data_IF_677704181968
#
_entry.id   IF_677704181968
#
_cell.length_a   1.000
_cell.length_b   1.000
_cell.length_c   1.000
_cell.angle_alpha   90.00
_cell.angle_beta   90.00
_cell.angle_gamma   90.00
#
_symmetry.space_group_name_H-M   'P 1'
#
loop_
_entity.id
_entity.type
_entity.pdbx_description
1 polymer ?
#
# COMPACT_ATOMS: atom_id res chain seq x y z
N UNK A 1 -13.08 -21.92 6.70
CA UNK A 1 -13.75 -21.16 6.18
C UNK A 1 -13.40 -20.06 6.21
N UNK A 2 -13.57 -19.77 4.98
CA UNK A 2 -13.08 -18.22 3.93
C UNK A 2 -13.65 -17.18 5.16
N UNK A 3 -12.88 -15.99 5.91
CA UNK A 3 -13.39 -15.09 6.81
C UNK A 3 -13.92 -13.82 5.54
N UNK A 4 -15.42 -14.47 5.94
CA UNK A 4 -16.47 -13.64 5.46
C UNK A 4 -15.94 -12.16 5.08
N UNK A 5 -15.11 -11.26 5.76
CA UNK A 5 -14.44 -9.98 5.82
C UNK A 5 -13.59 -9.22 4.45
N UNK A 6 -12.83 -11.21 3.98
CA UNK A 6 -12.01 -10.78 2.64
C UNK A 6 -12.99 -10.65 1.59
N UNK A 7 -13.99 -11.26 1.77
CA UNK A 7 -15.46 -11.61 0.78
C UNK A 7 -15.61 -9.52 0.25
N UNK A 8 -15.77 -9.24 1.15
CA UNK A 8 -16.18 -7.34 1.35
C UNK A 8 -15.25 -6.73 0.30
N UNK A 9 -13.21 -7.00 1.09
CA UNK A 9 -12.63 -6.56 0.28
C UNK A 9 -12.56 -6.40 -1.28
N UNK A 10 -12.69 -8.26 -1.65
CA UNK A 10 -12.77 -8.78 -2.63
C UNK A 10 -13.83 -7.81 -3.77
N UNK A 11 -14.65 -7.83 -3.74
CA UNK A 11 -16.04 -7.27 -4.05
C UNK A 11 -15.99 -5.66 -3.91
N UNK A 12 -15.49 -4.77 -3.74
CA UNK A 12 -14.94 -3.73 -3.18
C UNK A 12 -14.82 -3.08 -4.42
N UNK A 13 -15.25 -1.83 -5.14
CA UNK A 13 -14.76 -0.77 -6.04
C UNK A 13 -13.42 -0.17 -5.67
N UNK A 14 -12.62 -1.04 -5.15
CA UNK A 14 -11.24 -0.67 -5.00
C UNK A 14 -10.20 -0.76 -6.04
N UNK A 15 -9.44 -0.44 -7.05
CA UNK A 15 -7.95 -0.94 -7.36
C UNK A 15 -7.60 -2.20 -7.16
N UNK A 16 -7.25 -3.14 -7.86
CA UNK A 16 -6.36 -3.83 -7.43
C UNK A 16 -5.90 -4.46 -6.66
N UNK A 17 -4.67 -2.72 -7.25
CA UNK A 17 -3.63 -2.66 -5.93
C UNK A 17 -4.20 -2.28 -4.53
N UNK A 18 -5.05 -1.79 -4.61
CA UNK A 18 -6.08 -1.20 -3.35
C UNK A 18 -6.22 -2.21 -2.55
N UNK A 19 -6.67 -3.23 -3.20
CA UNK A 19 -7.69 -4.18 -2.19
C UNK A 19 -6.43 -5.16 -1.61
N UNK A 20 -5.35 -5.36 -2.72
CA UNK A 20 -4.17 -6.17 -1.78
C UNK A 20 -3.67 -5.84 -0.82
N UNK A 21 -3.19 -4.49 -0.89
CA UNK A 21 -2.85 -3.75 0.05
C UNK A 21 -3.85 -3.60 1.34
N UNK A 22 -4.77 -3.51 1.52
CA UNK A 22 -6.53 -3.54 2.31
C UNK A 22 -6.04 -4.71 2.65
N UNK A 23 -5.93 -6.04 2.27
CA UNK A 23 -5.90 -7.39 2.44
C UNK A 23 -4.90 -7.50 3.30
N UNK A 24 -3.47 -7.53 2.96
CA UNK A 24 -2.45 -7.07 3.74
C UNK A 24 -2.34 -6.76 4.93
N UNK A 25 -3.52 -5.49 5.23
CA UNK A 25 -3.27 -4.13 6.31
C UNK A 25 -4.63 -5.59 7.63
N UNK A 26 -5.52 -6.05 6.65
CA UNK A 26 -6.72 -6.93 7.25
C UNK A 26 -5.94 -8.75 8.20
N UNK A 27 -4.99 -8.88 7.55
CA UNK A 27 -4.16 -9.94 7.38
C UNK A 27 -3.17 -10.11 9.07
N UNK A 28 -2.82 -8.41 9.13
CA UNK A 28 -1.65 -8.38 10.00
C UNK A 28 -0.19 -8.23 9.07
N UNK A 29 -0.33 -9.12 7.94
CA UNK A 29 1.16 -8.81 7.22
C UNK A 29 1.48 -7.58 6.96
N UNK A 30 1.18 -6.27 7.76
CA UNK A 30 1.32 -5.00 7.28
C UNK A 30 0.59 -4.14 8.09
N UNK A 31 1.48 -3.60 8.85
CA UNK A 31 0.88 -2.51 9.99
C UNK A 31 0.03 -1.34 10.13
N UNK A 32 0.56 -1.18 8.47
CA UNK A 32 -0.29 0.49 8.02
C UNK A 32 0.28 0.38 5.94
N UNK A 33 -1.58 0.99 5.18
CA UNK A 33 -1.52 0.90 4.24
C UNK A 33 -1.52 2.76 4.13
N UNK A 34 -1.53 3.01 2.51
CA UNK A 34 -1.70 4.38 1.77
C UNK A 34 -2.81 3.96 0.80
N UNK A 35 -3.89 4.08 0.95
CA UNK A 35 -4.67 4.71 -0.56
C UNK A 35 -4.80 5.35 -1.21
N UNK A 36 -4.21 5.69 -2.37
CA UNK A 36 -4.12 7.06 -2.74
C UNK A 36 -5.45 6.87 -4.06
N UNK A 37 -6.40 7.93 -3.27
CA UNK A 37 -7.34 8.31 -4.29
C UNK A 37 -7.37 9.48 -5.11
N UNK A 38 -6.73 9.34 -6.56
CA UNK A 38 -6.91 10.75 -7.53
C UNK A 38 -7.84 11.47 -7.61
N UNK A 39 -8.38 12.92 -6.99
CA UNK A 39 -9.18 13.49 -7.54
C UNK A 39 -8.79 14.02 -8.49
N UNK A 40 -9.28 13.78 -9.38
CA UNK A 40 -9.21 14.90 -10.36
C UNK A 40 -8.94 16.63 -10.41
N UNK A 41 -7.66 17.21 -10.43
CA UNK A 41 -7.32 18.55 -10.31
C UNK A 41 -8.12 19.47 -11.70
N UNK A 42 -9.07 20.21 -11.68
CA UNK A 42 -9.22 20.73 -12.80
C UNK A 42 -8.39 21.45 -13.02
N UNK A 43 -7.62 21.96 -14.49
CA UNK A 43 -7.50 22.99 -15.00
C UNK A 43 -7.85 23.16 -16.38
N UNK A 44 -7.87 24.38 -16.85
CA UNK A 44 -8.97 24.83 -17.01
C UNK A 44 -9.53 24.65 -18.74
N UNK A 45 -10.33 23.47 -19.21
CA UNK A 45 -10.73 22.88 -20.21
C UNK A 45 -11.92 21.93 -19.82
N UNK A 46 -13.01 21.81 -19.88
CA UNK A 46 -13.71 20.58 -20.35
C UNK A 46 -13.87 19.53 -19.78
N UNK A 47 -15.09 20.06 -18.88
CA UNK A 47 -16.30 19.08 -18.53
C UNK A 47 -16.01 17.47 -18.43
N UNK A 48 -15.67 16.89 -17.44
CA UNK A 48 -16.60 15.71 -17.13
C UNK A 48 -15.53 14.87 -16.90
N UNK A 49 -15.18 14.79 -15.33
CA UNK A 49 -14.50 13.50 -14.86
C UNK A 49 -14.78 13.74 -12.90
N UNK A 50 -16.14 13.23 -12.45
CA UNK A 50 -16.22 12.59 -11.45
C UNK A 50 -15.53 13.05 -10.31
N UNK A 51 -15.01 13.44 -9.16
CA UNK A 51 -14.37 13.44 -8.19
C UNK A 51 -14.75 12.17 -7.29
N UNK A 52 -13.33 10.98 -7.36
CA UNK A 52 -13.66 10.12 -6.27
C UNK A 52 -13.79 9.91 -5.13
N UNK A 53 -13.47 11.34 -4.91
CA UNK A 53 -13.69 11.96 -3.00
C UNK A 53 -15.40 10.91 -2.72
N UNK A 54 -16.37 10.61 -3.82
CA UNK A 54 -17.07 10.26 -3.89
C UNK A 54 -17.80 8.68 -3.49
N UNK A 55 -16.33 8.21 -3.61
CA UNK A 55 -16.01 7.04 -3.08
C UNK A 55 -15.52 6.66 -1.57
N UNK A 56 -15.10 7.77 -1.34
CA UNK A 56 -14.97 7.96 0.20
C UNK A 56 -15.88 7.44 1.74
N UNK A 57 -17.18 7.63 1.16
CA UNK A 57 -17.80 7.24 1.92
C UNK A 57 -18.21 6.03 2.04
N UNK A 58 -18.00 5.01 1.00
CA UNK A 58 -18.06 3.53 0.62
C UNK A 58 -16.88 3.45 0.88
N UNK A 59 -15.67 3.92 0.91
CA UNK A 59 -14.65 3.35 1.73
C UNK A 59 -14.76 3.00 3.06
N UNK A 60 -14.63 4.23 3.63
CA UNK A 60 -14.95 4.44 4.81
C UNK A 60 -16.12 3.26 5.84
N UNK A 61 -16.97 3.44 5.54
CA UNK A 61 -18.46 1.93 5.73
C UNK A 61 -17.25 0.37 5.15
N UNK A 62 -16.70 0.36 4.27
CA UNK A 62 -16.26 -0.84 4.16
C UNK A 62 -14.96 -0.37 5.34
N UNK A 63 -14.03 0.53 5.42
CA UNK A 63 -13.45 0.04 6.61
C UNK A 63 -13.61 -0.24 8.02
N UNK A 64 -14.83 0.33 8.01
CA UNK A 64 -15.85 0.44 9.35
C UNK A 64 -16.20 -1.47 9.63
N UNK A 65 -16.64 -1.90 8.26
CA UNK A 65 -17.16 -2.84 8.67
C UNK A 65 -16.03 -4.68 8.60
N UNK A 66 -14.66 -3.84 8.20
CA UNK A 66 -13.51 -4.45 8.31
C UNK A 66 -12.91 -4.50 10.08
N UNK A 67 -13.22 -3.70 10.34
CA UNK A 67 -12.61 -2.83 12.24
C UNK A 67 -11.88 -2.56 11.92
N UNK A 68 -11.37 -1.34 10.60
CA UNK A 68 -10.05 -0.52 10.66
C UNK A 68 -9.86 0.56 11.20
N UNK A 69 -8.83 1.11 11.71
CA UNK A 69 -8.58 2.44 11.98
C UNK A 69 -8.14 3.05 10.54
N UNK A 70 -8.66 4.40 10.54
CA UNK A 70 -8.21 5.01 9.40
C UNK A 70 -8.18 7.04 9.06
N UNK A 71 -7.41 7.55 8.44
CA UNK A 71 -7.10 8.66 8.80
C UNK A 71 -6.99 9.35 7.33
N UNK A 72 -7.54 10.18 6.96
CA UNK A 72 -8.08 10.71 5.60
C UNK A 72 -7.12 12.39 5.55
N UNK A 73 -6.74 12.50 4.59
CA UNK A 73 -5.65 13.72 4.26
C UNK A 73 -5.82 14.06 3.01
N UNK A 74 -6.59 15.30 2.90
CA UNK A 74 -7.17 15.84 1.07
C UNK A 74 -5.76 16.77 0.98
N UNK A 75 -4.95 16.81 -0.12
CA UNK A 75 -4.03 17.48 -0.67
C UNK A 75 -4.80 18.45 -1.92
N UNK A 76 -5.33 19.29 -1.87
CA UNK A 76 -6.00 20.30 -2.75
C UNK A 76 -5.39 20.90 -4.07
N UNK A 77 -4.04 20.99 -3.55
CA UNK A 77 -3.00 21.39 -4.79
C UNK A 77 -2.57 20.42 -5.48
N UNK A 78 -2.46 18.91 -5.18
CA UNK A 78 -2.52 17.86 -6.20
C UNK A 78 -3.82 17.06 -6.23
N UNK A 79 -4.61 17.68 -5.80
CA UNK A 79 -6.28 16.77 -5.95
C UNK A 79 -6.20 15.13 -5.79
N UNK A 80 -4.91 15.24 -4.57
CA UNK A 80 -4.88 13.59 -3.90
C UNK A 80 -5.50 13.75 -2.82
N UNK A 81 -6.06 12.85 -2.78
CA UNK A 81 -7.08 12.12 -1.44
C UNK A 81 -6.35 10.79 -0.87
N UNK A 82 -5.44 11.26 0.27
CA UNK A 82 -4.64 9.73 0.75
C UNK A 82 -5.56 9.69 2.06
N UNK A 83 -5.60 7.70 1.89
CA UNK A 83 -6.66 7.39 3.08
C UNK A 83 -5.10 6.46 3.45
N UNK A 84 -4.94 6.73 4.80
CA UNK A 84 -4.10 5.79 5.72
C UNK A 84 -5.18 4.82 6.82
N UNK A 85 -4.42 3.77 6.10
CA UNK A 85 -5.54 2.30 6.76
C UNK A 85 -4.05 1.72 8.08
N UNK A 86 -4.92 1.34 8.71
CA UNK A 86 -4.00 0.41 9.94
C UNK A 86 -4.98 -0.80 10.99
N UNK A 87 -4.79 -1.51 11.40
CA UNK A 87 -5.67 -2.60 12.56
C UNK A 87 -5.72 -1.61 13.93
N UNK A 88 -5.29 -0.40 14.43
CA UNK A 88 -5.40 0.08 15.00
C UNK A 88 -4.96 1.77 15.28
N UNK A 89 -6.12 2.71 16.26
CA UNK A 89 -5.55 3.83 15.83
C UNK A 89 -4.18 4.69 16.63
N UNK A 90 -3.42 3.81 17.51
CA UNK A 90 -2.23 4.54 17.54
C UNK A 90 -1.28 5.01 16.45
N UNK A 91 -1.10 3.73 15.48
CA UNK A 91 -0.48 3.65 14.23
C UNK A 91 -1.07 4.50 13.71
N UNK A 92 -2.28 4.76 13.18
CA UNK A 92 -2.80 5.90 12.50
C UNK A 92 -2.69 7.32 13.00
N UNK A 93 -2.10 7.57 14.33
CA UNK A 93 -2.14 8.93 14.70
C UNK A 93 -0.29 8.90 14.83
N UNK A 94 0.24 7.84 14.99
CA UNK A 94 1.81 7.92 14.79
C UNK A 94 2.06 8.29 13.15
N UNK A 95 1.29 7.68 12.86
CA UNK A 95 1.67 8.06 10.58
C UNK A 95 1.17 9.41 11.07
N UNK A 96 -0.08 10.05 11.09
CA UNK A 96 -0.56 11.70 11.11
C UNK A 96 0.30 12.63 11.93
N UNK A 97 1.34 11.84 12.98
CA UNK A 97 2.19 13.07 13.30
C UNK A 97 3.82 13.13 12.69
N UNK A 98 3.59 12.11 12.16
CA UNK A 98 5.15 11.81 11.25
C UNK A 98 4.79 12.65 9.65
N UNK A 99 3.67 12.99 9.49
CA UNK A 99 3.69 13.78 8.10
C UNK A 99 3.83 15.46 8.40
N UNK A 100 3.35 15.80 9.98
CA UNK A 100 3.80 16.98 9.59
C UNK A 100 4.40 17.53 11.11
N UNK A 101 5.66 18.04 11.64
CA UNK A 101 6.30 18.34 10.52
C UNK A 101 7.12 16.99 9.71
N UNK A 102 7.48 16.68 8.61
CA UNK A 102 7.91 15.59 7.81
C UNK A 102 8.72 14.54 8.28
N UNK A 103 8.46 13.49 8.70
CA UNK A 103 9.56 12.92 9.37
C UNK A 103 9.52 11.33 8.80
N UNK A 104 10.06 11.32 7.95
CA UNK A 104 10.34 10.18 6.97
C UNK A 104 10.56 8.59 7.54
N UNK A 105 11.75 8.93 8.61
CA UNK A 105 12.19 7.81 9.47
C UNK A 105 10.74 7.30 10.29
N UNK A 106 10.09 7.99 11.11
CA UNK A 106 8.73 7.52 11.88
C UNK A 106 8.16 6.78 11.28
N UNK A 107 7.67 7.64 9.71
CA UNK A 107 6.48 7.29 9.13
C UNK A 107 6.91 6.34 8.70
N UNK A 108 8.11 5.66 8.23
CA UNK A 108 8.90 4.48 7.50
C UNK A 108 8.17 3.23 8.66
N UNK A 109 8.63 3.53 9.62
CA UNK A 109 8.43 2.51 10.61
C UNK A 109 6.76 2.15 11.09
N UNK A 110 6.36 3.43 11.48
CA UNK A 110 4.72 2.57 10.93
C UNK A 110 4.13 2.11 10.58
N UNK A 111 4.70 2.70 8.78
CA UNK A 111 4.29 1.55 7.52
C UNK A 111 4.72 -0.14 7.77
N UNK A 112 5.51 0.11 8.78
CA UNK A 112 6.29 -1.55 8.69
C UNK A 112 7.40 -1.65 7.35
N UNK A 113 8.24 -0.69 7.23
CA UNK A 113 9.39 -0.88 6.47
C UNK A 113 10.29 -1.07 7.22
N UNK A 114 11.04 -2.18 6.99
CA UNK A 114 12.77 -2.67 6.93
C UNK A 114 13.48 -1.12 7.52
N UNK A 115 13.92 -1.45 8.44
CA UNK A 115 15.00 -0.21 9.29
C UNK A 115 16.48 -0.45 8.47
N UNK A 116 16.47 -1.12 7.47
CA UNK A 116 17.29 -1.42 6.67
C UNK A 116 17.16 -0.74 5.47
N UNK A 117 16.02 -0.70 4.70
CA UNK A 117 15.53 -0.16 3.66
C UNK A 117 15.08 1.46 4.48
N UNK A 118 14.57 2.02 5.29
CA UNK A 118 14.30 3.19 5.70
C UNK A 118 16.14 4.04 6.46
N UNK A 119 16.70 3.07 6.63
CA UNK A 119 18.08 3.84 6.20
C UNK A 119 18.56 4.41 5.02
N UNK A 120 18.57 3.33 3.63
CA UNK A 120 18.40 3.44 2.12
C UNK A 120 17.90 4.27 1.80
N UNK A 121 16.61 4.49 2.37
CA UNK A 121 15.30 5.53 1.72
C UNK A 121 16.38 7.21 2.10
N UNK A 122 16.50 6.99 3.51
CA UNK A 122 16.94 8.15 3.98
C UNK A 122 18.39 8.60 3.55
N UNK A 123 19.46 7.53 2.89
CA UNK A 123 20.64 7.82 2.53
C UNK A 123 22.04 8.00 3.42
N UNK A 124 21.35 6.80 4.54
CA UNK A 124 22.35 6.55 5.63
C UNK A 124 23.06 5.35 5.29
N UNK A 125 22.57 4.66 3.68
CA UNK A 125 22.91 3.68 3.59
C UNK A 125 23.08 3.38 1.90
N UNK A 126 23.61 2.67 1.20
CA UNK A 126 23.61 2.56 -0.35
C UNK A 126 22.29 1.18 -0.56
N UNK A 127 21.21 2.19 -1.27
CA UNK A 127 20.25 1.82 -1.68
C UNK A 127 20.77 0.76 -2.69
N UNK A 128 19.79 -0.41 -3.50
CA UNK A 128 19.98 -1.37 -3.96
C UNK A 128 20.04 -1.08 -5.92
N UNK A 129 21.41 -0.95 -6.09
CA UNK A 129 21.55 -0.41 -7.61
C UNK A 129 20.18 -0.75 -8.99
N UNK A 130 19.87 0.08 -9.83
CA UNK A 130 19.00 -0.31 -10.59
C UNK A 130 18.92 -1.36 -11.27
N UNK A 131 20.07 -2.12 -11.77
CA UNK A 131 20.29 -3.14 -12.64
C UNK A 131 19.57 -4.77 -11.56
N UNK A 132 20.34 -4.68 -10.74
CA UNK A 132 19.58 -5.75 -9.55
C UNK A 132 18.36 -5.59 -8.89
N UNK A 133 17.89 -4.52 -9.06
CA UNK A 133 16.37 -3.82 -9.26
C UNK A 133 15.79 -4.13 -9.57
N UNK A 134 16.33 -4.51 -11.23
CA UNK A 134 15.21 -5.18 -12.14
C UNK A 134 14.66 -6.58 -12.15
N UNK A 135 16.17 -7.19 -11.85
CA UNK A 135 15.94 -8.61 -11.58
C UNK A 135 14.36 -9.03 -10.50
N UNK A 136 14.74 -8.02 -9.53
CA UNK A 136 13.81 -8.28 -8.60
C UNK A 136 12.53 -7.64 -9.18
N UNK A 137 12.43 -6.87 -9.75
CA UNK A 137 11.23 -6.29 -10.36
C UNK A 137 10.46 -7.03 -11.51
N UNK A 138 10.97 -7.71 -12.16
CA UNK A 138 10.89 -9.08 -12.70
C UNK A 138 10.32 -9.78 -12.32
N UNK A 139 10.88 -10.45 -11.01
CA UNK A 139 9.93 -11.36 -9.92
C UNK A 139 8.51 -11.43 -9.37
N UNK A 140 8.00 -10.05 -9.96
CA UNK A 140 6.33 -9.64 -9.51
C UNK A 140 6.57 -9.34 -7.94
N UNK A 141 7.43 -9.57 -7.23
CA UNK A 141 7.62 -9.61 -5.46
C UNK A 141 7.79 -8.01 -4.87
N UNK A 142 8.38 -6.93 -6.13
CA UNK A 142 8.73 -6.10 -5.82
C UNK A 142 7.40 -4.91 -5.15
N UNK A 143 6.03 -5.61 -5.99
CA UNK A 143 4.43 -4.95 -5.62
C UNK A 143 4.20 -5.32 -3.79
N UNK A 144 4.87 -6.46 -3.41
CA UNK A 144 5.00 -6.34 -2.11
C UNK A 144 5.94 -5.92 -1.17
N UNK A 145 7.20 -5.39 -1.63
CA UNK A 145 7.88 -4.43 -0.98
C UNK A 145 7.21 -3.44 -0.36
N UNK A 146 6.54 -2.68 -1.33
CA UNK A 146 6.55 -0.79 -0.82
C UNK A 146 7.48 0.04 -0.64
N UNK A 147 8.68 -0.88 -0.45
CA UNK A 147 10.16 0.00 0.08
C UNK A 147 11.16 0.65 -1.43
N UNK A 148 12.04 1.04 -0.36
CA UNK A 148 13.37 0.96 -1.49
C UNK A 148 14.45 0.07 -0.79
N UNK A 149 14.55 -0.69 -1.22
CA UNK A 149 15.65 -2.42 -0.87
C UNK A 149 16.71 -1.61 -0.61
N UNK A 150 17.59 -2.06 0.89
CA UNK A 150 18.71 -1.82 0.84
C UNK A 150 20.01 -2.38 0.09
N UNK A 151 21.02 -1.99 -0.41
CA UNK A 151 22.26 -3.04 -1.32
C UNK A 151 22.41 -4.04 -0.65
N UNK A 152 22.99 -4.26 0.56
CA UNK A 152 23.23 -5.33 1.91
C UNK A 152 22.30 -6.37 1.84
N UNK A 153 20.93 -5.82 2.09
CA UNK A 153 20.18 -6.98 2.66
C UNK A 153 18.95 -7.09 1.86
N UNK A 154 18.82 -6.40 0.59
CA UNK A 154 17.98 -6.75 -0.08
C UNK A 154 17.41 -8.63 -0.11
N UNK A 155 18.01 -9.15 -0.03
CA UNK A 155 17.42 -10.42 -0.28
C UNK A 155 16.97 -11.14 1.06
N UNK A 156 17.56 -10.45 2.28
CA UNK A 156 16.55 -11.01 4.01
C UNK A 156 15.17 -9.81 3.39
N UNK A 157 15.46 -8.48 3.44
CA UNK A 157 13.94 -7.70 2.90
C UNK A 157 13.04 -8.10 2.12
N UNK A 158 13.65 -8.83 1.29
CA UNK A 158 12.75 -9.64 0.23
C UNK A 158 12.30 -10.45 0.61
N UNK A 159 12.56 -11.73 1.20
CA UNK A 159 12.45 -12.84 1.68
C UNK A 159 11.31 -12.57 3.06
N UNK A 160 11.72 -11.68 3.75
CA UNK A 160 10.86 -11.71 4.69
C UNK A 160 9.57 -10.39 5.12
N UNK A 161 9.56 -9.73 4.04
CA UNK A 161 8.29 -8.74 3.82
C UNK A 161 7.07 -9.60 2.27
N UNK A 162 8.40 -9.04 1.20
CA UNK A 162 7.62 -9.34 -0.39
C UNK A 162 7.57 -11.03 -0.10
N UNK A 163 8.07 -11.80 -0.14
CA UNK A 163 7.77 -13.49 0.05
C UNK A 163 6.69 -13.67 1.18
N UNK A 164 6.28 -13.48 2.25
CA UNK A 164 5.53 -13.27 3.11
C UNK A 164 3.98 -12.99 2.89
N UNK A 165 4.19 -11.99 2.28
CA UNK A 165 2.67 -11.06 2.25
C UNK A 165 2.55 -11.76 0.60
N UNK A 166 3.53 -12.13 -0.01
CA UNK A 166 2.90 -12.95 -1.41
C UNK A 166 1.84 -14.42 -0.65
N UNK A 167 2.55 -14.78 -0.32
CA UNK A 167 2.24 -16.11 0.27
C UNK A 167 0.69 -16.22 0.91
N UNK A 168 0.64 -14.82 1.71
CA UNK A 168 -0.74 -14.65 2.63
C UNK A 168 -1.12 -14.42 1.83
N UNK A 169 -1.54 -13.44 0.53
CA UNK A 169 -2.46 -13.05 -0.28
C UNK A 169 -2.66 -14.34 -0.70
N UNK A 170 -1.59 -15.05 -1.54
CA UNK A 170 -2.03 -16.70 -2.25
C UNK A 170 -3.15 -17.76 -1.30
N UNK A 171 -2.52 -16.98 0.11
CA UNK A 171 -2.89 -18.67 0.84
C UNK A 171 -4.73 -18.04 0.93
N UNK A 172 -5.15 -16.59 1.49
CA UNK A 172 -6.14 -15.93 1.97
C UNK A 172 -7.06 -15.69 1.02
N UNK A 173 -6.64 -15.08 -0.37
CA UNK A 173 -7.43 -14.52 -1.46
C UNK A 173 -6.90 -15.11 -2.42
N UNK A 174 -7.25 -16.31 -3.02
CA UNK A 174 -6.54 -17.09 -4.43
C UNK A 174 -7.15 -16.12 -5.27
N UNK A 175 -8.47 -15.51 -5.27
CA UNK A 175 -9.01 -14.55 -5.85
C UNK A 175 -8.37 -13.53 -6.88
N UNK A 176 -7.97 -12.75 -5.55
CA UNK A 176 -6.77 -11.20 -6.28
C UNK A 176 -5.08 -11.72 -6.39
N UNK A 177 -4.90 -12.63 -5.89
CA UNK A 177 -3.55 -13.45 -6.19
C UNK A 177 -3.77 -13.83 -7.46
N UNK A 178 -4.44 -14.30 -8.23
CA UNK A 178 -4.77 -14.89 -9.92
C UNK A 178 -4.86 -13.40 -10.76
N UNK A 179 -5.96 -12.81 -10.02
CA UNK A 179 -6.40 -11.12 -10.60
C UNK A 179 -4.60 -10.55 -11.03
N UNK A 180 -3.57 -10.51 -9.47
CA UNK A 180 -2.55 -9.83 -9.63
C UNK A 180 -1.73 -10.82 -10.32
N UNK A 181 -1.60 -12.29 -10.51
CA UNK A 181 -0.65 -12.70 -11.31
C UNK A 181 -1.30 -12.25 -12.93
N UNK A 182 -1.92 -11.95 -13.38
CA UNK A 182 -2.76 -11.80 -15.01
C UNK A 182 -2.21 -10.17 -14.67
N UNK A 183 -2.32 -9.12 -14.37
CA UNK A 183 -1.88 -7.74 -13.65
C UNK A 183 -0.06 -7.80 -14.25
N UNK A 184 0.40 -8.26 -13.52
CA UNK A 184 1.60 -8.55 -13.61
C UNK A 184 2.19 -9.05 -15.01
N UNK A 185 1.67 -9.87 -15.64
CA UNK A 185 1.49 -10.69 -16.53
C UNK A 185 1.51 -9.40 -18.28
N UNK A 186 0.79 -8.37 -17.88
CA UNK A 186 0.55 -7.75 -18.54
C UNK A 186 1.58 -6.27 -18.52
N UNK A 187 1.91 -5.86 -17.40
CA UNK A 187 2.61 -4.77 -17.35
C UNK A 187 4.30 -5.21 -17.17
N UNK A 188 4.47 -6.02 -16.55
CA UNK A 188 6.07 -6.75 -16.75
C UNK A 188 6.74 -8.04 -17.70
N UNK A 189 5.92 -8.68 -18.57
CA UNK A 189 6.01 -9.36 -19.77
C UNK A 189 5.95 -8.80 -20.91
#
# INVERSE_FOLDING_TARGET
MRDERIGLIENSDLTLINKLLLLLVFLGEKPATEIILRACVEYPYKNTIKPKERLIPEIKELLNALGLSYSVRIIYSSGHVFLYISRDQETINGISKSLYPRDDEKFGRYMGFPETAIEAFLKKRPKLNKERSRKIVESKLLFFAGFVFSEEFNLKELKEFSVRRYLAVRKNSPRLFWENSIFCKYYFG
#
